data_IF_032611488889
#
_entry.id   IF_032611488889
#
_cell.length_a   1.000
_cell.length_b   1.000
_cell.length_c   1.000
_cell.angle_alpha   90.00
_cell.angle_beta   90.00
_cell.angle_gamma   90.00
#
_symmetry.space_group_name_H-M   'P 1'
#
loop_
_entity.id
_entity.type
_entity.pdbx_description
1 polymer ?
#
# COMPACT_ATOMS: atom_id res chain seq x y z
N UNK A 1 -10.23 -18.47 20.29
CA UNK A 1 -11.40 -17.90 20.15
C UNK A 1 -11.77 -17.25 21.61
N UNK A 2 -11.01 -15.82 22.39
CA UNK A 2 -11.23 -15.61 23.46
C UNK A 2 -12.64 -15.22 24.15
N UNK A 3 -12.77 -15.61 25.73
CA UNK A 3 -14.01 -16.01 26.21
C UNK A 3 -14.23 -14.09 26.45
N UNK A 4 -14.13 -13.31 25.79
CA UNK A 4 -14.51 -12.07 25.49
C UNK A 4 -15.80 -11.87 24.81
N UNK A 5 -16.05 -12.22 24.06
CA UNK A 5 -16.98 -12.35 23.13
C UNK A 5 -18.72 -12.67 23.72
N UNK A 6 -18.29 -13.48 24.95
CA UNK A 6 -19.46 -14.08 25.70
C UNK A 6 -20.55 -12.75 25.74
N UNK A 7 -20.09 -12.35 26.90
CA UNK A 7 -21.12 -10.91 26.94
C UNK A 7 -22.35 -10.85 26.27
N UNK A 8 -21.47 -10.32 25.04
CA UNK A 8 -21.73 -9.16 23.52
C UNK A 8 -23.38 -10.42 22.98
N UNK A 9 -22.79 -11.47 22.69
CA UNK A 9 -23.59 -12.62 21.81
C UNK A 9 -25.08 -13.20 23.14
N UNK A 10 -24.62 -13.22 24.51
CA UNK A 10 -25.89 -13.06 25.46
C UNK A 10 -26.93 -12.09 25.73
N UNK A 11 -26.24 -10.59 25.64
CA UNK A 11 -26.82 -9.64 25.14
C UNK A 11 -27.67 -9.40 24.24
N UNK A 12 -27.19 -9.73 23.20
CA UNK A 12 -27.88 -9.63 21.80
C UNK A 12 -29.09 -11.42 21.74
N UNK A 13 -28.79 -12.10 22.32
CA UNK A 13 -29.36 -13.19 22.33
C UNK A 13 -30.59 -12.60 23.38
N UNK A 14 -30.48 -11.94 24.56
CA UNK A 14 -31.21 -12.11 25.48
C UNK A 14 -32.09 -10.48 24.45
N UNK A 15 -31.58 -9.88 23.75
CA UNK A 15 -32.55 -8.73 22.91
C UNK A 15 -33.51 -9.58 22.06
N UNK A 16 -33.29 -10.48 21.23
CA UNK A 16 -34.06 -11.05 20.43
C UNK A 16 -34.65 -11.76 21.23
N UNK A 17 -34.87 -12.80 21.90
CA UNK A 17 -36.24 -13.31 23.05
C UNK A 17 -37.08 -12.23 23.42
N UNK A 18 -36.51 -11.32 24.47
CA UNK A 18 -37.20 -10.32 24.78
C UNK A 18 -38.34 -9.64 23.23
N UNK A 19 -37.59 -9.91 22.14
CA UNK A 19 -38.34 -9.59 20.98
C UNK A 19 -39.35 -10.48 20.37
N UNK A 20 -39.19 -11.89 21.00
CA UNK A 20 -40.17 -12.91 20.75
C UNK A 20 -41.59 -12.44 22.17
N UNK A 21 -41.05 -12.53 22.64
CA UNK A 21 -42.25 -12.24 24.49
C UNK A 21 -43.01 -11.13 24.00
N UNK A 22 -42.24 -9.79 23.35
CA UNK A 22 -43.16 -8.75 23.03
C UNK A 22 -44.09 -8.76 21.77
N UNK A 23 -43.91 -9.73 20.94
CA UNK A 23 -44.57 -9.96 19.90
C UNK A 23 -45.90 -11.12 20.22
N UNK A 24 -45.50 -12.36 21.02
CA UNK A 24 -46.40 -12.76 21.83
C UNK A 24 -47.38 -11.84 22.42
N UNK A 25 -47.55 -11.10 23.18
CA UNK A 25 -47.65 -10.23 24.05
C UNK A 25 -48.38 -9.57 23.13
N UNK A 26 -48.05 -8.91 21.81
CA UNK A 26 -49.20 -8.08 20.83
C UNK A 26 -50.05 -9.27 20.36
N UNK A 27 -49.98 -10.22 19.95
CA UNK A 27 -51.06 -11.03 19.63
C UNK A 27 -52.44 -11.42 20.56
N UNK A 28 -51.90 -11.57 21.66
CA UNK A 28 -52.46 -11.71 23.25
C UNK A 28 -53.24 -10.47 23.42
N UNK A 29 -53.46 -9.33 22.72
CA UNK A 29 -54.07 -7.79 23.12
C UNK A 29 -53.41 -7.49 24.10
N UNK A 30 -51.96 -8.11 24.72
CA UNK A 30 -51.77 -6.86 25.98
C UNK A 30 -50.89 -5.83 25.31
N UNK A 31 -51.37 -4.55 25.00
CA UNK A 31 -50.74 -3.77 24.29
C UNK A 31 -49.35 -3.15 24.59
N UNK A 32 -50.20 -3.03 26.58
CA UNK A 32 -48.85 -2.04 27.56
C UNK A 32 -47.71 -3.00 27.75
N UNK A 33 -47.39 -4.36 27.97
CA UNK A 33 -46.78 -5.04 27.75
C UNK A 33 -46.07 -5.01 26.67
N UNK A 34 -46.77 -5.66 25.42
CA UNK A 34 -45.80 -5.75 24.25
C UNK A 34 -45.02 -4.55 24.24
N UNK A 35 -45.12 -3.02 24.10
CA UNK A 35 -45.07 -1.81 24.42
C UNK A 35 -44.02 -1.88 24.86
N UNK A 36 -43.66 -1.99 26.75
CA UNK A 36 -42.79 -2.39 27.49
C UNK A 36 -41.35 -3.43 27.05
N UNK A 37 -42.10 -4.53 26.66
CA UNK A 37 -41.01 -5.63 26.55
C UNK A 37 -40.28 -5.18 24.99
N UNK A 38 -41.10 -4.56 24.22
CA UNK A 38 -40.63 -4.31 22.91
C UNK A 38 -39.28 -3.06 23.29
N UNK A 39 -39.43 -2.33 23.88
CA UNK A 39 -38.58 -0.74 24.08
C UNK A 39 -37.13 -1.95 24.99
N UNK A 40 -37.51 -2.68 26.20
CA UNK A 40 -36.52 -3.61 26.40
C UNK A 40 -35.34 -3.89 25.11
N UNK A 41 -36.61 -4.79 24.57
CA UNK A 41 -35.71 -5.51 23.41
C UNK A 41 -34.68 -4.87 22.31
N UNK A 42 -35.39 -3.23 22.00
CA UNK A 42 -34.59 -2.64 21.29
C UNK A 42 -33.42 -2.23 21.91
N UNK A 43 -33.48 -1.66 23.20
CA UNK A 43 -32.53 -1.46 23.67
C UNK A 43 -31.01 -2.37 23.96
N UNK A 44 -31.61 -3.72 24.52
CA UNK A 44 -30.46 -4.40 24.45
C UNK A 44 -29.60 -4.95 23.41
N UNK A 45 -30.45 -4.49 22.09
CA UNK A 45 -29.96 -4.87 20.93
C UNK A 45 -29.15 -4.09 20.17
N UNK A 46 -29.28 -2.68 20.78
CA UNK A 46 -28.70 -1.19 20.15
C UNK A 46 -27.73 -1.04 21.15
N UNK A 47 -27.79 -1.48 22.68
CA UNK A 47 -26.40 -1.46 23.59
C UNK A 47 -25.60 -2.81 22.98
N UNK A 48 -25.84 -3.70 22.84
CA UNK A 48 -25.02 -4.84 21.93
C UNK A 48 -24.27 -4.39 20.52
N UNK A 49 -24.77 -3.75 19.91
CA UNK A 49 -24.71 -3.05 18.71
C UNK A 49 -23.32 -2.34 18.81
N UNK A 50 -23.75 -1.05 19.66
CA UNK A 50 -22.40 -0.01 20.51
C UNK A 50 -21.62 -0.42 20.72
N UNK A 51 -21.32 -1.42 21.56
CA UNK A 51 -20.68 -2.51 22.53
C UNK A 51 -19.62 -2.77 21.08
N UNK A 52 -20.38 -3.55 20.09
CA UNK A 52 -19.13 -4.31 19.06
C UNK A 52 -18.61 -3.11 18.06
N UNK A 53 -19.10 -2.34 18.02
CA UNK A 53 -18.85 -1.08 17.25
C UNK A 53 -17.92 -0.14 17.93
N UNK A 54 -17.89 0.19 19.04
CA UNK A 54 -16.47 0.70 20.30
C UNK A 54 -15.52 -0.44 20.26
N UNK A 55 -15.58 -1.60 20.24
CA UNK A 55 -14.93 -2.58 20.42
C UNK A 55 -14.19 -2.99 19.27
N UNK A 56 -14.47 -2.77 17.79
CA UNK A 56 -14.26 -2.39 16.46
C UNK A 56 -13.29 -1.24 16.54
N UNK A 57 -14.27 -0.84 16.77
CA UNK A 57 -13.29 0.68 16.67
C UNK A 57 -11.83 1.03 17.36
N UNK A 58 -12.00 0.01 18.81
CA UNK A 58 -10.83 0.60 19.79
C UNK A 58 -9.80 -1.04 19.26
N UNK A 59 -10.26 -1.97 18.53
CA UNK A 59 -9.38 -2.76 17.86
C UNK A 59 -8.50 -2.22 16.92
N UNK A 60 -9.06 -1.23 16.03
CA UNK A 60 -8.66 -0.07 14.99
C UNK A 60 -8.19 1.43 16.21
N UNK A 61 -7.38 0.31 17.33
CA UNK A 61 -6.23 1.26 17.95
C UNK A 61 -6.15 2.93 17.34
N UNK A 62 -6.25 4.17 17.26
CA UNK A 62 -5.94 5.63 16.78
C UNK A 62 -4.64 4.88 15.74
N UNK A 63 -5.20 5.27 14.23
CA UNK A 63 -3.84 5.05 13.47
C UNK A 63 -2.76 5.93 14.12
N UNK A 64 -2.22 4.72 14.44
CA UNK A 64 -0.70 5.69 15.23
C UNK A 64 0.14 7.06 14.11
N UNK A 65 -0.38 7.81 14.34
CA UNK A 65 0.38 8.88 13.11
C UNK A 65 1.37 8.18 12.57
N UNK A 66 1.37 8.34 11.31
CA UNK A 66 2.58 7.44 10.03
C UNK A 66 3.60 8.37 11.02
N UNK A 67 4.99 7.59 11.70
CA UNK A 67 5.89 8.10 11.64
C UNK A 67 6.62 8.82 10.70
N UNK A 68 6.78 9.94 10.04
CA UNK A 68 7.80 10.90 8.64
C UNK A 68 8.74 10.90 9.50
N UNK A 69 9.62 9.66 8.62
CA UNK A 69 11.09 9.56 9.33
C UNK A 69 11.81 9.88 8.15
N UNK A 70 12.04 10.20 6.99
CA UNK A 70 12.51 10.89 6.07
C UNK A 70 11.71 11.37 4.72
N UNK A 71 12.73 12.51 4.20
CA UNK A 71 12.06 12.91 3.01
C UNK A 71 13.56 12.84 2.23
N UNK A 72 12.74 11.93 0.85
CA UNK A 72 13.69 11.86 -0.41
C UNK A 72 13.78 12.83 -1.29
N UNK A 73 15.32 13.45 -1.40
CA UNK A 73 15.19 15.40 -1.63
C UNK A 73 15.79 14.91 -3.19
N UNK A 74 15.44 15.07 -4.55
CA UNK A 74 16.04 14.88 -5.68
C UNK A 74 17.82 15.63 -5.40
N UNK A 75 18.19 15.06 -6.21
CA UNK A 75 19.64 15.30 -6.25
C UNK A 75 20.03 16.64 -7.17
N UNK A 76 20.75 17.66 -6.30
CA UNK A 76 21.10 18.82 -7.37
C UNK A 76 22.36 19.19 -8.34
N UNK A 77 23.05 18.09 -8.38
CA UNK A 77 23.87 17.82 -8.89
C UNK A 77 23.53 18.82 -10.46
N UNK A 78 24.22 19.44 -11.24
CA UNK A 78 24.14 20.36 -12.72
C UNK A 78 24.38 19.10 -13.40
N UNK A 79 23.00 18.56 -14.25
CA UNK A 79 22.63 17.82 -15.17
C UNK A 79 23.96 18.06 -16.51
N UNK A 80 24.96 17.06 -16.04
CA UNK A 80 25.87 16.67 -17.35
C UNK A 80 25.61 17.12 -18.97
N UNK A 81 25.68 17.65 -20.16
CA UNK A 81 25.49 18.16 -20.98
C UNK A 81 24.39 17.05 -21.73
N UNK A 82 24.73 15.56 -21.96
CA UNK A 82 24.29 14.49 -22.26
C UNK A 82 22.73 14.16 -21.82
N UNK A 83 22.97 15.08 -19.82
CA UNK A 83 21.84 14.96 -19.07
C UNK A 83 20.68 16.04 -19.73
N UNK A 84 21.47 16.84 -19.75
CA UNK A 84 20.49 18.31 -20.56
C UNK A 84 19.70 18.30 -21.68
N UNK A 85 20.68 17.13 -22.61
CA UNK A 85 20.54 16.92 -24.11
C UNK A 85 19.04 15.61 -23.81
N UNK A 86 18.91 15.27 -22.59
CA UNK A 86 18.10 14.07 -22.32
C UNK A 86 16.94 15.08 -21.23
N UNK A 87 16.76 16.43 -21.13
CA UNK A 87 15.84 17.11 -20.77
C UNK A 87 14.46 17.21 -20.99
N UNK A 88 13.87 16.48 -22.10
CA UNK A 88 12.87 16.00 -22.64
C UNK A 88 12.49 14.33 -22.09
N UNK A 89 13.16 13.94 -21.10
CA UNK A 89 13.28 12.33 -21.07
C UNK A 89 13.84 12.34 -19.55
N UNK A 90 12.91 11.78 -18.65
CA UNK A 90 12.75 10.83 -17.23
C UNK A 90 13.77 9.54 -17.65
N UNK A 91 14.60 9.04 -16.28
CA UNK A 91 14.91 7.49 -16.35
C UNK A 91 14.43 6.94 -15.18
N UNK A 92 14.21 6.05 -15.23
CA UNK A 92 14.21 4.84 -14.22
C UNK A 92 14.98 3.72 -14.09
N UNK A 93 15.85 3.63 -13.77
CA UNK A 93 16.88 2.11 -13.23
C UNK A 93 16.21 1.33 -12.38
N UNK A 94 15.52 0.50 -13.00
CA UNK A 94 15.30 -0.66 -12.24
C UNK A 94 16.40 -1.71 -12.29
N UNK A 95 17.07 -1.92 -10.96
CA UNK A 95 18.56 -2.02 -10.38
C UNK A 95 19.77 -1.28 -11.27
N UNK A 96 20.55 -1.96 -11.58
CA UNK A 96 21.98 -1.18 -12.21
C UNK A 96 21.44 -0.45 -13.57
N UNK A 97 21.19 -1.78 -14.73
CA UNK A 97 20.90 -1.58 -15.88
C UNK A 97 20.14 -1.91 -16.30
N UNK A 98 18.79 -1.96 -16.43
CA UNK A 98 17.59 -1.87 -16.60
C UNK A 98 17.08 -0.72 -16.95
N UNK A 99 16.95 0.19 -17.74
CA UNK A 99 16.52 1.10 -18.17
C UNK A 99 15.22 1.45 -18.81
N UNK A 100 14.49 2.68 -18.33
CA UNK A 100 13.04 2.70 -18.51
C UNK A 100 13.47 4.11 -18.81
N UNK A 101 12.92 4.47 -20.29
CA UNK A 101 13.23 6.09 -20.75
C UNK A 101 11.91 6.26 -20.51
N UNK A 102 11.05 7.35 -19.78
CA UNK A 102 9.85 7.86 -19.93
C UNK A 102 9.58 9.38 -20.66
N UNK A 103 8.63 9.62 -21.12
CA UNK A 103 8.00 10.87 -21.28
C UNK A 103 8.57 12.00 -20.40
N UNK A 104 8.08 13.23 -20.41
CA UNK A 104 8.01 14.19 -19.29
C UNK A 104 6.53 14.28 -19.38
N UNK A 105 5.62 13.31 -18.26
CA UNK A 105 4.40 13.20 -17.96
C UNK A 105 4.20 13.32 -16.22
N UNK A 106 3.00 14.15 -16.02
CA UNK A 106 2.98 13.91 -14.54
C UNK A 106 3.15 12.76 -14.02
N UNK A 107 2.18 11.67 -14.36
CA UNK A 107 2.36 10.71 -13.74
C UNK A 107 2.73 8.80 -14.91
N UNK A 108 2.92 8.21 -14.27
CA UNK A 108 3.20 6.80 -14.66
C UNK A 108 3.11 5.73 -13.19
N UNK A 109 2.24 5.01 -14.07
CA UNK A 109 1.80 3.54 -12.97
C UNK A 109 2.58 2.16 -13.37
N UNK A 110 3.29 1.89 -12.69
CA UNK A 110 3.74 0.39 -12.87
C UNK A 110 2.79 -0.64 -11.63
N UNK A 111 2.05 -1.34 -12.13
CA UNK A 111 1.26 -2.30 -11.87
C UNK A 111 1.64 -3.78 -12.19
N UNK A 112 0.93 -5.06 -11.75
CA UNK A 112 0.85 -5.97 -12.19
C UNK A 112 -0.38 -6.41 -12.02
N UNK A 113 -1.04 -7.18 -12.65
CA UNK A 113 -2.56 -7.67 -12.89
C UNK A 113 -3.35 -6.55 -12.36
N UNK A 114 -3.08 -5.35 -13.26
CA UNK A 114 -4.31 -4.50 -12.77
C UNK A 114 -3.65 -3.88 -11.20
N UNK A 115 -3.06 -4.39 -10.33
CA UNK A 115 -2.64 -4.02 -8.45
C UNK A 115 -0.94 -2.66 -8.79
N UNK A 116 -1.09 -1.33 -9.05
CA UNK A 116 -0.15 -0.81 -8.46
C UNK A 116 0.98 -0.85 -7.64
N UNK A 117 2.04 -1.21 -7.87
CA UNK A 117 3.01 -1.26 -7.06
C UNK A 117 3.87 0.01 -6.80
N UNK A 118 4.40 0.71 -8.25
CA UNK A 118 5.10 1.72 -7.87
C UNK A 118 4.30 3.09 -8.61
N UNK A 119 4.49 4.26 -8.16
CA UNK A 119 4.00 5.46 -8.94
C UNK A 119 5.01 6.13 -9.13
N UNK A 120 5.33 6.27 -10.43
CA UNK A 120 6.15 8.14 -10.52
C UNK A 120 5.34 9.03 -10.88
N UNK A 121 5.90 10.53 -10.36
CA UNK A 121 5.10 11.85 -10.69
C UNK A 121 6.30 12.35 -10.96
N UNK A 122 5.89 13.40 -11.58
CA UNK A 122 7.17 14.55 -12.11
C UNK A 122 6.02 15.98 -11.29
N UNK A 123 7.39 16.40 -10.60
CA UNK A 123 6.81 17.46 -9.45
C UNK A 123 8.44 18.64 -10.03
N UNK A 124 7.74 20.23 -9.46
CA UNK A 124 8.42 21.26 -9.78
C UNK A 124 10.18 21.04 -8.71
N UNK A 125 11.30 20.10 -9.46
CA UNK A 125 12.34 20.18 -8.91
C UNK A 125 13.27 18.43 -9.23
N UNK A 126 12.19 17.69 -9.40
CA UNK A 126 12.18 16.03 -10.03
C UNK A 126 10.74 15.18 -10.19
N UNK A 127 11.22 14.16 -10.11
CA UNK A 127 11.05 12.31 -10.24
C UNK A 127 10.31 12.70 -8.48
N UNK A 128 8.97 12.36 -7.96
CA UNK A 128 8.52 12.31 -7.23
C UNK A 128 8.14 10.47 -6.45
N UNK A 129 8.71 9.67 -6.19
CA UNK A 129 8.19 8.17 -5.71
C UNK A 129 7.15 7.47 -4.93
N UNK A 130 6.11 7.25 -5.37
CA UNK A 130 5.00 6.83 -3.99
C UNK A 130 4.85 4.53 -4.60
N UNK A 131 4.96 3.83 -3.51
CA UNK A 131 5.05 2.85 -3.49
C UNK A 131 4.57 2.27 -2.25
N UNK A 132 3.94 1.40 -2.15
CA UNK A 132 3.34 0.11 -0.98
C UNK A 132 4.54 -1.00 -0.69
N UNK A 133 5.07 -0.64 -0.03
CA UNK A 133 5.87 -2.17 0.65
C UNK A 133 5.07 -3.23 1.53
N UNK A 134 4.76 -4.41 0.87
CA UNK A 134 4.49 -5.52 1.90
C UNK A 134 5.31 -6.45 2.02
N UNK A 135 5.47 -7.05 3.86
CA UNK A 135 5.92 -8.75 4.00
C UNK A 135 5.48 -9.41 3.29
N UNK A 136 5.95 -10.73 3.46
CA UNK A 136 5.73 -11.54 2.86
C UNK A 136 4.24 -12.16 3.01
N UNK A 137 3.69 -12.01 4.49
CA UNK A 137 2.21 -12.28 4.81
C UNK A 137 1.16 -10.88 4.25
N UNK A 138 1.60 -10.23 3.41
CA UNK A 138 0.94 -9.61 2.34
C UNK A 138 0.58 -8.32 3.65
N UNK A 139 1.39 -7.93 4.74
CA UNK A 139 0.75 -6.98 5.88
C UNK A 139 2.08 -5.99 5.24
N UNK A 140 1.48 -4.29 5.11
CA UNK A 140 1.99 -3.29 4.84
C UNK A 140 2.51 -3.04 5.92
N UNK A 141 4.20 -2.89 5.26
CA UNK A 141 4.93 -2.89 6.46
C UNK A 141 5.25 -0.78 6.26
N UNK A 142 5.68 -0.42 4.84
CA UNK A 142 5.77 1.13 5.10
C UNK A 142 5.07 1.38 4.03
N UNK A 143 5.33 3.09 3.58
CA UNK A 143 4.30 3.52 2.55
C UNK A 143 5.18 4.65 2.09
N UNK A 144 5.73 4.93 0.70
CA UNK A 144 6.07 6.20 0.35
C UNK A 144 5.36 6.62 -0.42
N UNK A 145 5.22 8.16 -0.21
CA UNK A 145 3.89 8.67 -0.69
C UNK A 145 4.88 9.74 -1.17
N UNK A 146 4.64 10.15 -2.38
CA UNK A 146 5.83 11.59 -3.28
C UNK A 146 7.27 11.37 -2.21
N UNK A 147 7.87 10.78 -2.15
CA UNK A 147 9.31 10.77 -1.70
C UNK A 147 9.09 11.16 -0.19
N UNK A 148 7.69 10.64 0.44
CA UNK A 148 7.98 10.74 1.78
C UNK A 148 7.68 9.31 2.33
N UNK A 149 8.95 8.93 3.10
CA UNK A 149 8.59 7.75 4.07
C UNK A 149 7.90 7.77 5.14
N UNK A 150 6.94 7.17 5.20
CA UNK A 150 5.71 6.87 6.54
C UNK A 150 5.83 5.55 6.77
N UNK A 151 6.65 4.78 7.96
CA UNK A 151 6.56 3.79 8.59
C UNK A 151 5.14 3.39 9.30
N UNK A 152 4.83 2.12 9.61
CA UNK A 152 3.46 2.09 10.17
C UNK A 152 4.13 1.74 11.57
N UNK A 153 3.03 1.99 12.50
CA UNK A 153 3.54 1.61 14.28
C UNK A 153 3.45 0.59 14.10
N UNK A 154 4.36 -0.07 15.35
CA UNK A 154 4.19 -1.36 15.25
C UNK A 154 4.88 -2.88 14.59
N UNK A 155 5.46 -1.44 13.62
CA UNK A 155 6.54 -2.76 12.88
C UNK A 155 8.15 -2.44 13.25
N UNK A 156 8.59 -3.06 14.29
CA UNK A 156 9.87 -2.88 14.36
C UNK A 156 10.82 -3.48 13.67
N UNK A 157 10.17 -4.45 12.96
CA UNK A 157 11.49 -5.28 12.15
C UNK A 157 11.61 -4.69 10.98
N UNK A 158 11.43 -3.41 10.35
CA UNK A 158 11.98 -2.31 9.57
C UNK A 158 12.65 -1.26 9.89
N UNK A 159 14.07 -0.71 9.51
CA UNK A 159 14.54 -0.14 9.85
C UNK A 159 14.60 0.59 8.56
N UNK A 160 14.55 2.15 8.28
CA UNK A 160 14.72 3.11 7.12
C UNK A 160 15.87 3.90 7.44
N UNK A 161 16.77 3.72 6.49
CA UNK A 161 17.94 4.34 6.51
C UNK A 161 18.12 5.00 5.27
N UNK A 162 18.13 6.59 5.67
CA UNK A 162 18.00 7.42 4.69
C UNK A 162 19.21 8.62 4.69
N UNK A 163 19.99 8.53 3.40
CA UNK A 163 20.75 9.66 3.38
C UNK A 163 19.89 10.96 2.78
N UNK A 164 20.27 11.63 1.78
CA UNK A 164 19.86 13.19 1.39
C UNK A 164 18.54 12.72 -0.12
N UNK A 165 19.87 11.57 -0.73
CA UNK A 165 19.57 11.16 -2.07
C UNK A 165 18.89 9.49 -2.04
N UNK A 166 18.92 8.70 -0.47
CA UNK A 166 19.35 7.50 -1.01
C UNK A 166 18.26 7.11 0.45
N UNK A 167 17.31 6.31 0.16
CA UNK A 167 16.25 5.90 1.10
C UNK A 167 16.38 4.34 0.89
N UNK A 168 16.86 3.61 2.49
CA UNK A 168 17.33 2.60 2.06
C UNK A 168 16.14 1.47 3.28
N UNK A 169 15.04 0.97 2.84
CA UNK A 169 14.58 0.04 3.81
C UNK A 169 14.75 -1.36 4.00
N UNK A 170 15.33 -1.85 4.96
CA UNK A 170 15.66 -3.23 5.47
C UNK A 170 14.84 -3.62 6.63
N UNK A 171 15.20 -4.93 6.54
CA UNK A 171 14.19 -5.83 7.56
C UNK A 171 15.01 -5.91 9.00
N UNK A 172 14.77 -6.18 10.10
CA UNK A 172 15.57 -6.73 11.28
C UNK A 172 16.96 -7.41 11.18
N UNK A 173 16.65 -8.61 9.88
CA UNK A 173 17.06 -9.74 9.95
C UNK A 173 18.52 -8.99 9.01
N UNK A 174 18.27 -7.42 8.46
CA UNK A 174 19.52 -7.03 7.43
C UNK A 174 19.16 -7.08 5.99
N UNK A 175 17.91 -8.06 5.91
CA UNK A 175 17.84 -7.70 4.54
C UNK A 175 17.26 -6.89 3.53
N UNK A 176 17.84 -6.44 2.34
CA UNK A 176 17.15 -5.13 1.84
C UNK A 176 15.99 -5.48 1.64
N UNK A 177 14.88 -4.75 2.05
CA UNK A 177 13.36 -4.75 1.21
C UNK A 177 13.17 -3.46 0.21
N UNK A 178 13.85 -2.33 0.14
CA UNK A 178 13.90 -1.37 -0.94
C UNK A 178 14.76 -0.55 -0.74
N UNK A 179 15.48 0.08 -1.58
CA UNK A 179 16.13 0.76 -1.97
C UNK A 179 15.62 2.17 -2.87
N UNK A 180 15.51 3.25 -2.65
CA UNK A 180 15.47 4.23 -3.87
C UNK A 180 16.71 4.95 -3.81
N UNK A 181 17.22 5.39 -4.47
CA UNK A 181 18.35 6.30 -4.73
C UNK A 181 18.35 7.18 -6.37
N UNK A 182 18.60 8.30 -5.72
CA UNK A 182 18.08 9.60 -6.98
C UNK A 182 20.36 9.52 -7.58
N UNK A 183 20.08 9.34 -8.47
CA UNK A 183 21.05 9.30 -9.36
C UNK A 183 21.48 10.74 -10.24
N UNK A 184 20.25 11.46 -10.63
CA UNK A 184 19.97 13.01 -10.90
C UNK A 184 18.55 13.56 -10.71
N UNK A 185 18.38 14.87 -10.94
CA UNK A 185 16.95 15.00 -10.23
C UNK A 185 15.92 14.15 -11.21
N UNK A 186 16.23 13.85 -12.58
CA UNK A 186 15.50 13.53 -13.52
C UNK A 186 15.59 11.69 -13.62
N UNK A 187 17.04 11.07 -12.60
CA UNK A 187 17.12 9.72 -12.59
C UNK A 187 16.84 8.91 -11.33
N UNK A 188 16.13 7.78 -10.96
CA UNK A 188 15.69 7.72 -9.91
C UNK A 188 16.05 5.78 -10.36
N UNK A 189 17.07 5.41 -9.08
CA UNK A 189 17.24 3.56 -9.32
C UNK A 189 16.29 3.29 -8.19
N UNK A 190 15.75 2.01 -8.07
CA UNK A 190 14.88 1.66 -7.33
C UNK A 190 15.63 0.13 -7.45
N UNK A 191 16.13 -0.88 -6.54
CA UNK A 191 16.06 -1.91 -5.82
C UNK A 191 15.19 -2.43 -4.98
N UNK A 192 14.85 -3.25 -5.05
CA UNK A 192 13.61 -4.41 -3.71
C UNK A 192 12.71 -5.06 -4.07
N UNK A 193 12.29 -5.45 -3.36
CA UNK A 193 10.38 -6.58 -3.28
C UNK A 193 9.60 -6.25 -3.04
N UNK A 194 8.47 -6.26 -3.89
CA UNK A 194 6.99 -5.94 -3.74
C UNK A 194 6.13 -7.16 -3.46
N UNK A 195 5.53 -7.03 -2.04
CA UNK A 195 4.33 -8.38 -2.45
C UNK A 195 3.08 -7.74 -2.36
N UNK A 196 2.43 -7.58 -3.61
CA UNK A 196 1.01 -7.47 -3.50
C UNK A 196 -0.13 -8.70 -3.47
N UNK A 197 -0.67 -8.59 -2.44
CA UNK A 197 -1.88 -9.38 -2.43
C UNK A 197 -1.52 -10.91 -1.63
N UNK A 198 -2.14 -11.25 -2.66
CA UNK A 198 -2.08 -13.07 -2.28
C UNK A 198 -1.33 -13.64 -3.51
N UNK A 199 0.05 -13.55 -4.28
CA UNK A 199 1.05 -13.51 -4.60
C UNK A 199 2.01 -14.27 -4.57
N UNK A 200 2.14 -15.58 -4.97
CA UNK A 200 2.70 -16.90 -4.17
C UNK A 200 4.47 -15.88 -4.26
N UNK A 201 4.66 -15.25 -5.07
CA UNK A 201 6.64 -14.75 -5.37
C UNK A 201 6.26 -13.42 -5.53
N UNK A 202 7.21 -12.51 -5.06
CA UNK A 202 7.03 -11.17 -4.67
C UNK A 202 7.46 -10.52 -6.31
N UNK A 203 7.24 -9.47 -6.57
CA UNK A 203 7.64 -8.80 -7.88
C UNK A 203 9.43 -8.11 -7.04
N UNK A 204 10.41 -8.70 -7.97
CA UNK A 204 12.04 -8.31 -7.17
C UNK A 204 12.94 -7.68 -8.57
N UNK A 205 12.85 -6.38 -8.28
CA UNK A 205 14.20 -5.56 -8.67
C UNK A 205 15.28 -5.96 -8.11
N UNK A 206 16.10 -6.82 -9.16
CA UNK A 206 17.69 -6.41 -8.58
C UNK A 206 18.36 -5.53 -9.35
N UNK A 207 19.51 -5.31 -8.84
CA UNK A 207 20.77 -5.04 -9.32
C UNK A 207 21.56 -5.73 -10.79
N UNK A 208 21.34 -7.05 -10.17
CA UNK A 208 21.90 -8.06 -11.50
C UNK A 208 21.42 -8.74 -12.57
N UNK A 209 19.81 -8.85 -12.31
CA UNK A 209 18.62 -9.77 -13.05
C UNK A 209 17.85 -8.74 -13.28
N UNK A 210 17.88 -7.90 -13.75
CA UNK A 210 16.65 -6.24 -13.72
C UNK A 210 15.25 -6.60 -12.74
N UNK A 211 14.68 -6.76 -13.76
CA UNK A 211 12.87 -6.77 -12.70
C UNK A 211 12.31 -8.51 -13.28
N UNK A 212 12.13 -9.27 -11.93
CA UNK A 212 11.54 -10.23 -12.25
C UNK A 212 9.87 -10.19 -11.86
N UNK A 213 9.16 -10.86 -12.31
CA UNK A 213 7.58 -11.00 -11.96
C UNK A 213 7.35 -12.24 -12.03
N UNK A 214 5.95 -12.87 -11.47
CA UNK A 214 5.32 -13.86 -11.45
C UNK A 214 4.71 -14.11 -12.76
N UNK A 215 5.50 -15.32 -13.77
CA UNK A 215 5.46 -15.13 -15.21
C UNK A 215 6.43 -14.71 -15.88
N UNK A 216 7.05 -13.70 -15.19
CA UNK A 216 7.91 -13.26 -16.45
C UNK A 216 9.28 -12.44 -15.87
N UNK A 217 10.25 -11.66 -16.96
CA UNK A 217 10.97 -11.13 -16.21
C UNK A 217 12.01 -10.16 -17.65
N UNK A 218 12.70 -9.27 -17.21
CA UNK A 218 13.51 -8.45 -18.19
C UNK A 218 14.67 -8.30 -17.63
N UNK A 219 15.44 -8.59 -18.10
CA UNK A 219 16.89 -9.17 -17.91
C UNK A 219 17.71 -7.74 -17.90
N UNK A 220 18.63 -7.44 -17.11
CA UNK A 220 19.70 -5.86 -16.92
C UNK A 220 20.20 -6.07 -18.39
N UNK A 221 20.92 -4.78 -18.41
CA UNK A 221 21.16 -4.07 -19.63
C UNK A 221 20.40 -3.96 -20.69
N UNK A 222 18.84 -3.66 -20.62
CA UNK A 222 18.07 -3.46 -21.58
C UNK A 222 17.53 -2.30 -21.15
N UNK A 223 17.30 -1.13 -22.55
CA UNK A 223 16.81 0.10 -22.22
C UNK A 223 15.64 0.00 -23.30
N UNK A 224 14.64 0.33 -22.20
CA UNK A 224 12.89 0.29 -23.23
C UNK A 224 12.44 1.85 -22.64
N UNK A 225 12.29 2.12 -23.97
CA UNK A 225 11.74 3.73 -24.25
C UNK A 225 9.92 3.50 -24.29
N UNK A 226 9.43 4.13 -23.29
CA UNK A 226 7.94 4.62 -23.33
C UNK A 226 7.59 6.02 -23.50
N UNK A 227 8.91 6.79 -24.42
CA UNK A 227 9.05 8.38 -24.38
C UNK A 227 7.55 8.72 -25.26
N UNK A 228 7.65 7.44 -26.23
CA UNK A 228 5.75 8.26 -27.05
C UNK A 228 4.84 7.53 -26.18
N UNK A 229 4.59 7.07 -25.21
CA UNK A 229 3.24 6.79 -24.58
C UNK A 229 2.75 8.12 -23.85
N UNK A 230 3.59 9.17 -23.69
CA UNK A 230 3.34 10.14 -22.92
C UNK A 230 3.02 9.95 -21.20
N UNK A 231 1.70 9.52 -21.15
CA UNK A 231 1.03 9.14 -19.79
C UNK A 231 0.79 7.53 -19.68
N UNK A 232 0.75 6.83 -18.44
CA UNK A 232 0.40 5.41 -18.56
C UNK A 232 0.46 4.60 -17.46
N UNK A 233 -0.08 3.30 -17.32
CA UNK A 233 0.35 2.21 -17.00
C UNK A 233 1.03 1.08 -17.59
N UNK A 234 2.02 0.64 -17.05
CA UNK A 234 2.94 -0.28 -17.21
C UNK A 234 2.21 -1.46 -16.62
N UNK A 235 1.58 -2.57 -17.19
CA UNK A 235 1.10 -3.49 -16.86
C UNK A 235 1.92 -4.74 -16.56
N UNK A 236 2.20 -5.79 -15.71
CA UNK A 236 2.93 -6.27 -15.70
C UNK A 236 2.19 -7.33 -15.82
N UNK A 237 2.08 -8.55 -16.62
CA UNK A 237 0.90 -9.47 -16.64
C UNK A 237 1.35 -10.86 -16.27
N UNK A 238 0.62 -11.96 -15.78
CA UNK A 238 1.00 -13.12 -15.53
C UNK A 238 1.60 -14.10 -16.44
N UNK A 239 1.22 -13.59 -18.20
CA UNK A 239 1.42 -14.23 -19.11
C UNK A 239 2.83 -14.09 -19.35
N UNK A 240 3.64 -12.82 -18.82
CA UNK A 240 4.88 -12.91 -18.88
C UNK A 240 4.96 -11.65 -20.25
N UNK A 241 3.70 -11.19 -20.59
CA UNK A 241 3.61 -9.86 -21.10
C UNK A 241 3.64 -8.63 -20.38
N UNK A 242 4.64 -7.28 -21.05
CA UNK A 242 4.20 -6.10 -20.22
C UNK A 242 2.99 -5.47 -21.68
N UNK A 243 1.74 -5.35 -20.40
CA UNK A 243 0.98 -4.19 -21.31
C UNK A 243 1.04 -2.36 -21.14
N UNK A 244 0.95 -1.44 -22.07
CA UNK A 244 1.32 -0.31 -22.19
C UNK A 244 -0.29 0.11 -22.42
N UNK A 245 -0.88 0.89 -20.99
CA UNK A 245 -2.73 1.33 -20.42
C UNK A 245 -1.82 2.57 -21.01
N UNK A 246 -2.19 3.31 -22.07
CA UNK A 246 -2.66 5.09 -22.13
C UNK A 246 -3.45 5.44 -21.11
#
# INVERSE_FOLDING_TARGET
MGPEWLPHTFLFLAGVFAGGLALHALVNREYRQALRVGVASLALVATAFVLTQTKLTRMQGPLAKPIQLSLLVPATTTLNESERAAGDSMSLLLGDNLRLLVAPSKHYVFSFNRRRFLTLDVQRGGMAVSCHLGDEQNRVIANIVRNNFRSLPGRSDYDAESDRHTLLVRRSSGDEALRIRYASPATIRITGRFHLGKLAEPITISSADGIHWPGGGLASAMTVSLTQYGQGTVDFEPSGLIQIIP
#
